data_IF_135630396130
#
_entry.id   IF_135630396130
#
_cell.length_a   1.000
_cell.length_b   1.000
_cell.length_c   1.000
_cell.angle_alpha   90.00
_cell.angle_beta   90.00
_cell.angle_gamma   90.00
#
_symmetry.space_group_name_H-M   'P 1'
#
loop_
_entity.id
_entity.type
_entity.pdbx_description
1 polymer ?
#
# COMPACT_ATOMS: atom_id res chain seq x y z
N UNK A 1 -9.79 20.75 -12.22
CA UNK A 1 -10.35 19.66 -11.41
C UNK A 1 -11.92 20.07 -11.59
N UNK A 2 -12.01 18.95 -11.32
CA UNK A 2 -14.13 19.39 -11.58
C UNK A 2 -14.46 19.71 -10.55
N UNK A 3 -15.52 21.01 -10.11
CA UNK A 3 -16.54 21.14 -9.15
C UNK A 3 -17.02 20.00 -8.63
N UNK A 4 -16.90 18.88 -9.14
CA UNK A 4 -17.39 17.60 -7.93
C UNK A 4 -16.40 17.51 -7.24
N UNK A 5 -15.52 17.28 -7.43
CA UNK A 5 -14.74 16.73 -6.48
C UNK A 5 -14.03 17.48 -5.50
N UNK A 6 -13.89 18.73 -5.89
CA UNK A 6 -13.75 19.72 -4.33
C UNK A 6 -14.64 19.57 -3.21
N UNK A 7 -16.37 19.79 -3.75
CA UNK A 7 -17.76 19.36 -2.69
C UNK A 7 -17.67 18.12 -2.31
N UNK A 8 -17.11 16.89 -2.73
CA UNK A 8 -16.81 15.44 -2.15
C UNK A 8 -15.89 15.55 -1.35
N UNK A 9 -14.69 16.76 -1.01
CA UNK A 9 -13.78 17.03 -0.13
C UNK A 9 -13.41 17.53 1.03
N UNK A 10 -14.63 18.90 0.63
CA UNK A 10 -15.32 19.47 1.52
C UNK A 10 -16.15 19.34 2.26
N UNK A 11 -17.20 18.28 1.73
CA UNK A 11 -18.11 17.15 2.96
C UNK A 11 -17.46 16.69 3.88
N UNK A 12 -16.49 15.61 3.42
CA UNK A 12 -15.65 14.78 4.20
C UNK A 12 -14.95 15.42 5.36
N UNK A 13 -14.67 16.96 5.31
CA UNK A 13 -13.55 17.28 6.16
C UNK A 13 -14.95 18.27 7.16
N UNK A 14 -15.79 19.06 6.36
CA UNK A 14 -16.93 19.07 7.19
C UNK A 14 -17.33 18.19 7.98
N UNK A 15 -17.50 17.23 7.73
CA UNK A 15 -18.62 15.89 8.55
C UNK A 15 -17.75 15.58 9.97
N UNK A 16 -16.36 15.71 8.99
CA UNK A 16 -15.16 14.87 10.35
C UNK A 16 -15.62 16.30 12.02
N UNK A 17 -15.53 17.40 11.46
CA UNK A 17 -15.60 18.68 12.31
C UNK A 17 -17.07 18.40 12.99
N UNK A 18 -18.90 18.09 12.47
CA UNK A 18 -19.93 18.10 13.14
C UNK A 18 -20.08 17.20 13.79
N UNK A 19 -19.24 15.87 13.55
CA UNK A 19 -19.45 15.20 14.50
C UNK A 19 -19.17 15.00 15.59
N UNK A 20 -17.98 15.54 15.92
CA UNK A 20 -17.42 15.58 17.58
C UNK A 20 -17.84 16.85 18.06
N UNK A 21 -19.40 17.58 17.63
CA UNK A 21 -19.97 18.84 18.15
C UNK A 21 -21.12 18.14 19.28
N UNK A 22 -21.73 17.17 18.98
CA UNK A 22 -23.08 16.86 19.22
C UNK A 22 -22.80 15.95 20.00
N UNK A 23 -21.83 15.68 21.01
CA UNK A 23 -22.37 14.54 22.45
C UNK A 23 -22.77 15.49 23.35
N UNK A 24 -23.85 15.90 23.03
CA UNK A 24 -25.45 16.45 24.54
C UNK A 24 -25.81 14.69 24.48
N UNK A 25 -25.65 14.48 25.51
CA UNK A 25 -26.72 13.11 25.87
C UNK A 25 -27.39 13.62 26.45
N UNK A 26 -29.00 13.21 25.81
CA UNK A 26 -30.20 13.30 26.45
C UNK A 26 -30.80 12.45 27.41
N UNK A 27 -30.83 12.32 28.70
CA UNK A 27 -31.38 10.88 29.38
C UNK A 27 -33.08 10.81 29.30
N UNK A 28 -33.12 10.20 28.50
CA UNK A 28 -34.78 9.59 28.73
C UNK A 28 -34.74 8.22 28.38
N UNK A 29 -35.25 6.87 29.46
CA UNK A 29 -36.31 6.04 28.84
C UNK A 29 -36.46 5.16 27.82
N UNK A 30 -35.89 4.21 28.22
CA UNK A 30 -35.93 3.14 27.26
C UNK A 30 -37.31 3.13 26.38
N UNK A 31 -37.28 2.75 25.04
CA UNK A 31 -37.63 1.99 23.80
C UNK A 31 -36.68 1.76 23.20
N UNK A 32 -36.41 0.20 23.24
CA UNK A 32 -35.49 -0.86 22.67
C UNK A 32 -36.24 -1.00 20.98
N UNK A 33 -36.24 -0.02 20.51
CA UNK A 33 -36.56 -0.46 18.96
C UNK A 33 -35.46 -1.55 18.40
N UNK A 34 -35.93 -2.21 18.21
CA UNK A 34 -34.76 -3.19 17.44
C UNK A 34 -33.98 -2.43 16.15
N UNK A 35 -32.52 -1.54 16.10
CA UNK A 35 -32.31 -0.87 15.28
C UNK A 35 -31.37 -1.50 14.96
N UNK A 36 -31.98 -1.71 13.49
CA UNK A 36 -30.65 -2.52 12.84
C UNK A 36 -29.57 -2.10 12.89
N UNK A 37 -29.17 -2.88 12.98
CA UNK A 37 -27.00 -2.85 13.47
C UNK A 37 -26.71 -2.13 12.05
N UNK A 38 -26.50 -0.96 12.41
CA UNK A 38 -25.51 -0.14 11.47
C UNK A 38 -24.08 -0.71 11.37
N UNK A 39 -23.93 -0.99 10.46
CA UNK A 39 -22.51 -1.60 10.03
C UNK A 39 -21.69 -0.18 9.32
N UNK A 40 -20.13 -0.35 9.61
CA UNK A 40 -19.32 0.78 9.24
C UNK A 40 -19.36 1.04 7.98
N UNK A 41 -20.16 -0.40 7.10
CA UNK A 41 -20.31 0.33 5.36
C UNK A 41 -21.33 0.73 5.28
N UNK A 42 -22.44 0.78 6.21
CA UNK A 42 -24.14 1.31 5.74
C UNK A 42 -23.53 2.92 6.42
N UNK A 43 -23.52 2.72 7.33
CA UNK A 43 -22.68 4.10 7.80
C UNK A 43 -22.03 4.94 7.09
N UNK A 44 -20.99 5.01 6.72
CA UNK A 44 -20.03 5.71 6.40
C UNK A 44 -19.62 5.45 4.09
N UNK A 45 -20.21 4.42 4.03
CA UNK A 45 -19.73 3.71 2.34
C UNK A 45 -20.37 4.56 1.93
N UNK A 46 -21.07 5.28 1.69
CA UNK A 46 -21.39 7.31 0.65
C UNK A 46 -20.48 7.67 0.98
N UNK A 47 -19.35 8.63 2.13
CA UNK A 47 -18.38 9.03 2.30
C UNK A 47 -17.21 9.05 2.12
N UNK A 48 -16.53 7.61 2.14
CA UNK A 48 -15.77 6.69 1.88
C UNK A 48 -15.91 5.92 0.71
N UNK A 49 -14.92 5.86 -0.85
CA UNK A 49 -15.26 4.70 -1.71
C UNK A 49 -15.04 3.76 -0.76
N UNK A 50 -14.41 3.44 0.14
CA UNK A 50 -13.22 2.39 0.42
C UNK A 50 -13.22 2.51 2.34
N UNK A 51 -14.34 1.06 2.41
CA UNK A 51 -14.11 1.28 3.99
C UNK A 51 -13.39 -0.13 3.95
N UNK A 52 -12.31 -0.45 5.03
CA UNK A 52 -11.88 -1.63 5.10
C UNK A 52 -11.00 -1.82 6.20
N UNK A 53 -10.47 -2.76 6.40
CA UNK A 53 -9.91 -3.44 7.64
C UNK A 53 -8.39 -4.59 7.09
N UNK A 54 -7.63 -4.66 8.15
CA UNK A 54 -6.43 -5.64 7.85
C UNK A 54 -6.96 -6.88 8.28
N UNK A 55 -6.34 -7.84 7.75
CA UNK A 55 -6.77 -9.02 7.67
C UNK A 55 -5.59 -10.05 7.61
N UNK A 56 -5.63 -11.53 8.03
CA UNK A 56 -4.76 -12.47 7.41
C UNK A 56 -5.49 -13.75 6.72
N UNK A 57 -4.56 -13.91 5.83
CA UNK A 57 -5.74 -15.49 5.00
C UNK A 57 -6.32 -15.89 5.91
N UNK A 58 -5.85 -16.54 7.30
CA UNK A 58 -6.58 -17.39 7.98
C UNK A 58 -8.41 -17.30 8.36
N UNK A 59 -8.37 -15.08 8.62
CA UNK A 59 -9.12 -15.10 9.08
C UNK A 59 -10.41 -14.61 8.00
N UNK A 60 -9.72 -14.45 6.28
CA UNK A 60 -10.17 -15.06 5.12
C UNK A 60 -10.92 -15.97 4.88
N UNK A 61 -10.19 -17.35 5.36
CA UNK A 61 -10.82 -18.44 5.42
C UNK A 61 -11.48 -19.10 6.25
N UNK A 62 -11.96 -18.01 7.60
CA UNK A 62 -13.11 -18.14 8.30
C UNK A 62 -14.45 -17.65 8.15
N UNK A 63 -14.76 -19.09 7.77
CA UNK A 63 -16.98 -18.24 6.93
C UNK A 63 -17.41 -17.78 8.26
N UNK A 64 -17.19 -17.27 9.48
CA UNK A 64 -18.14 -16.03 10.51
C UNK A 64 -16.77 -14.76 10.57
N UNK A 65 -16.00 -15.02 10.45
CA UNK A 65 -14.84 -13.92 10.16
C UNK A 65 -15.25 -12.92 8.62
N UNK A 66 -15.28 -13.68 7.59
CA UNK A 66 -15.55 -13.66 6.14
C UNK A 66 -16.75 -13.06 6.18
N UNK A 67 -17.89 -13.29 7.12
CA UNK A 67 -19.41 -13.11 6.88
C UNK A 67 -18.98 -11.10 7.15
N UNK A 68 -18.69 -11.14 8.71
CA UNK A 68 -18.53 -10.13 9.53
C UNK A 68 -17.96 -8.93 8.69
N UNK A 69 -16.63 -9.54 7.98
CA UNK A 69 -15.68 -8.72 7.00
C UNK A 69 -16.83 -8.22 6.01
N UNK A 70 -17.74 -9.02 5.46
CA UNK A 70 -18.72 -8.55 4.67
C UNK A 70 -19.45 -7.46 4.99
N UNK A 71 -20.20 -7.85 6.27
CA UNK A 71 -21.33 -6.71 6.42
C UNK A 71 -20.60 -5.57 7.29
N UNK A 72 -19.17 -5.15 7.47
CA UNK A 72 -18.75 -4.16 7.85
C UNK A 72 -17.87 -3.40 6.84
N UNK A 73 -17.29 -4.10 5.96
CA UNK A 73 -16.15 -3.61 4.63
C UNK A 73 -16.56 -3.96 3.72
N UNK A 74 -15.65 -3.04 2.48
CA UNK A 74 -15.45 -3.67 1.04
C UNK A 74 -14.31 -3.80 0.68
N UNK A 75 -13.54 -3.62 1.45
CA UNK A 75 -12.14 -3.46 1.33
C UNK A 75 -11.40 -4.56 2.17
N UNK A 76 -9.60 -4.50 2.02
CA UNK A 76 -8.88 -5.24 3.37
C UNK A 76 -7.97 -4.80 2.43
N UNK A 77 -6.88 -4.89 3.86
CA UNK A 77 -5.49 -4.80 3.79
C UNK A 77 -4.80 -5.90 4.22
N UNK A 78 -3.75 -6.79 3.21
CA UNK A 78 -3.31 -7.43 4.69
C UNK A 78 -2.48 -7.51 5.27
N UNK A 79 -2.10 -8.19 6.72
CA UNK A 79 -1.49 -7.84 7.71
C UNK A 79 -0.16 -8.20 7.35
N UNK A 80 0.45 -9.14 6.62
CA UNK A 80 1.73 -9.24 6.10
C UNK A 80 2.23 -10.40 4.92
N UNK A 81 1.28 -10.93 4.53
CA UNK A 81 1.11 -12.03 3.37
C UNK A 81 1.80 -10.93 2.00
N UNK A 82 1.33 -10.03 2.21
CA UNK A 82 2.31 -9.09 0.67
C UNK A 82 3.36 -8.75 0.85
N UNK A 83 3.96 -8.35 1.81
CA UNK A 83 5.37 -7.62 2.59
C UNK A 83 6.47 -8.40 1.54
N UNK A 84 7.87 -7.97 1.60
CA UNK A 84 8.80 -8.54 0.68
C UNK A 84 8.84 -9.68 1.50
N UNK A 85 9.14 -9.87 2.74
CA UNK A 85 9.92 -11.39 3.24
C UNK A 85 8.85 -12.10 3.00
N UNK A 86 7.39 -11.85 3.23
CA UNK A 86 6.39 -13.44 2.63
C UNK A 86 6.56 -13.57 1.19
N UNK A 87 6.86 -12.65 0.25
CA UNK A 87 7.21 -13.30 -0.70
C UNK A 87 8.49 -13.63 -1.27
N UNK A 88 9.43 -13.03 -1.07
CA UNK A 88 10.86 -13.35 -0.86
C UNK A 88 11.41 -14.45 -0.43
N UNK A 89 10.45 -15.06 0.45
CA UNK A 89 11.60 -15.67 1.85
C UNK A 89 12.36 -14.93 2.60
N UNK A 90 12.22 -16.09 3.77
CA UNK A 90 13.89 -15.40 5.22
C UNK A 90 14.97 -15.70 4.58
N UNK A 91 14.97 -17.03 3.67
CA UNK A 91 16.29 -17.67 2.71
C UNK A 91 15.75 -17.23 1.42
N UNK A 92 16.95 -17.14 0.71
CA UNK A 92 16.74 -17.10 -0.72
C UNK A 92 16.23 -18.56 -1.89
N UNK A 93 15.44 -18.65 -2.47
CA UNK A 93 15.39 -19.37 -3.63
C UNK A 93 15.35 -18.73 -4.85
N UNK A 94 16.20 -19.36 -5.60
CA UNK A 94 16.72 -18.42 -6.15
C UNK A 94 16.74 -19.73 -7.71
N UNK A 95 15.92 -19.18 -8.86
CA UNK A 95 15.95 -19.56 -10.28
C UNK A 95 16.94 -19.34 -11.37
N UNK A 96 17.22 -19.58 -12.61
CA UNK A 96 17.16 -18.72 -13.35
C UNK A 96 16.76 -18.23 -14.33
N UNK A 97 17.40 -16.73 -14.91
CA UNK A 97 16.73 -15.96 -15.64
C UNK A 97 15.53 -16.45 -16.46
N UNK A 98 16.17 -17.66 -17.29
CA UNK A 98 15.05 -18.17 -18.54
C UNK A 98 14.06 -19.11 -17.77
N UNK A 99 14.00 -19.61 -16.54
CA UNK A 99 13.46 -20.14 -15.59
C UNK A 99 12.12 -19.53 -15.18
N UNK A 100 12.98 -18.31 -14.91
CA UNK A 100 11.83 -16.76 -14.61
C UNK A 100 10.97 -16.19 -15.45
N UNK A 101 11.41 -16.07 -16.57
CA UNK A 101 10.68 -15.80 -17.54
C UNK A 101 9.80 -17.13 -18.17
N UNK A 102 9.91 -18.22 -17.96
CA UNK A 102 9.03 -19.43 -18.21
C UNK A 102 7.75 -19.47 -17.11
N UNK A 103 8.55 -18.63 -15.87
CA UNK A 103 7.09 -18.68 -14.84
C UNK A 103 5.85 -17.22 -15.07
N UNK A 104 6.40 -16.75 -16.16
CA UNK A 104 6.23 -15.07 -16.61
C UNK A 104 6.68 -13.92 -15.96
N UNK A 105 7.46 -14.51 -15.02
CA UNK A 105 7.94 -13.22 -14.17
C UNK A 105 9.59 -12.51 -15.10
N UNK A 106 9.02 -10.90 -14.94
CA UNK A 106 9.74 -9.67 -15.68
C UNK A 106 11.27 -10.04 -14.72
N UNK A 107 11.75 -10.24 -16.59
CA UNK A 107 13.66 -10.05 -16.47
C UNK A 107 13.83 -9.24 -17.31
N UNK A 108 14.01 -7.61 -17.39
CA UNK A 108 14.61 -7.19 -18.24
C UNK A 108 15.82 -7.43 -18.58
N UNK A 109 16.33 -7.03 -20.04
CA UNK A 109 16.90 -7.16 -21.12
C UNK A 109 18.52 -6.93 -20.41
N UNK A 110 18.41 -5.80 -19.18
CA UNK A 110 19.74 -5.10 -18.70
C UNK A 110 19.42 -5.99 -17.67
N UNK A 111 19.04 -6.92 -17.08
CA UNK A 111 19.28 -7.95 -16.18
C UNK A 111 20.86 -8.42 -15.90
N UNK A 112 21.53 -8.16 -15.20
CA UNK A 112 23.13 -8.90 -15.40
C UNK A 112 22.98 -9.92 -14.57
N UNK A 113 22.42 -10.43 -13.44
CA UNK A 113 22.85 -11.22 -12.53
C UNK A 113 22.13 -13.21 -13.04
N UNK A 114 22.83 -14.04 -13.29
CA UNK A 114 22.46 -14.94 -13.84
C UNK A 114 21.11 -15.97 -13.05
N UNK A 115 20.88 -15.54 -11.53
CA UNK A 115 20.03 -15.86 -10.99
C UNK A 115 18.70 -14.60 -10.38
N UNK A 116 17.80 -14.99 -10.12
CA UNK A 116 17.00 -14.12 -9.55
C UNK A 116 15.48 -14.86 -8.78
N UNK A 117 15.47 -14.12 -7.37
CA UNK A 117 14.82 -14.61 -6.66
C UNK A 117 13.62 -15.33 -6.97
N UNK A 118 12.93 -16.98 -6.61
CA UNK A 118 11.82 -17.12 -6.78
C UNK A 118 10.63 -16.77 -6.06
N UNK A 119 9.58 -15.76 -6.43
CA UNK A 119 8.72 -15.23 -5.65
C UNK A 119 7.80 -16.18 -4.92
N UNK A 120 7.14 -16.33 -4.16
CA UNK A 120 5.89 -16.96 -3.57
C UNK A 120 4.55 -16.64 -3.60
N UNK A 121 3.70 -17.00 -4.34
CA UNK A 121 2.61 -16.26 -4.52
C UNK A 121 1.61 -17.03 -3.89
N UNK A 122 1.44 -18.53 -3.82
CA UNK A 122 1.00 -19.28 -3.03
C UNK A 122 -0.18 -19.01 -2.01
N UNK A 123 0.36 -17.97 -0.93
CA UNK A 123 -1.03 -16.93 -0.11
C UNK A 123 -2.16 -15.81 -0.87
N UNK A 124 -0.85 -14.87 -1.68
CA UNK A 124 -1.77 -14.01 -2.59
C UNK A 124 -2.89 -14.10 -3.15
N UNK A 125 -2.40 -15.49 -4.03
CA UNK A 125 -3.43 -16.23 -5.00
C UNK A 125 -4.35 -16.86 -4.49
N UNK A 126 -4.53 -17.15 -3.40
CA UNK A 126 -5.69 -17.68 -2.67
C UNK A 126 -6.66 -16.58 -2.23
N UNK A 127 -5.99 -15.49 -1.70
CA UNK A 127 -6.68 -14.28 -0.86
C UNK A 127 -7.31 -13.60 -1.66
N UNK A 128 -6.56 -13.48 -3.19
CA UNK A 128 -7.03 -12.39 -4.25
C UNK A 128 -8.49 -13.40 -5.01
N UNK A 129 -8.24 -14.60 -4.68
CA UNK A 129 -9.28 -15.66 -5.16
C UNK A 129 -10.91 -15.31 -3.99
N UNK A 130 -10.36 -15.36 -2.64
CA UNK A 130 -11.65 -15.07 -1.73
C UNK A 130 -12.04 -13.81 -2.00
N UNK A 131 -11.47 -12.97 -1.84
CA UNK A 131 -11.26 -11.00 -2.34
C UNK A 131 -11.68 -11.29 -3.34
N UNK A 132 -11.94 -11.61 -4.53
CA UNK A 132 -12.73 -11.69 -5.72
C UNK A 132 -14.49 -12.23 -5.82
N UNK A 133 -13.92 -13.22 -5.36
CA UNK A 133 -15.34 -13.99 -5.48
C UNK A 133 -16.39 -13.50 -4.34
N UNK A 134 -15.61 -12.72 -3.28
CA UNK A 134 -16.82 -11.92 -2.25
C UNK A 134 -17.11 -10.57 -2.84
N UNK A 135 -16.95 -10.20 -3.67
CA UNK A 135 -16.52 -8.36 -3.81
C UNK A 135 -16.12 -7.69 -3.09
N UNK A 136 -14.83 -7.98 -2.32
CA UNK A 136 -13.78 -6.86 -1.24
C UNK A 136 -12.77 -6.63 -2.75
N UNK A 137 -12.75 -5.47 -2.28
CA UNK A 137 -11.18 -4.42 -3.02
C UNK A 137 -10.22 -4.93 -1.79
N UNK A 138 -9.14 -4.92 -2.58
CA UNK A 138 -7.38 -4.92 -2.18
C UNK A 138 -6.51 -3.93 -2.03
N UNK A 139 -6.66 -3.04 -0.81
CA UNK A 139 -5.38 -2.40 -1.03
C UNK A 139 -3.95 -3.21 -0.70
N UNK A 140 -3.42 -3.16 -1.72
CA UNK A 140 -1.88 -4.48 -1.79
C UNK A 140 -0.90 -3.25 -0.63
N UNK A 141 -0.30 -3.99 0.29
CA UNK A 141 0.84 -3.70 1.17
C UNK A 141 1.71 -4.40 1.65
N UNK A 142 3.11 -4.26 1.10
CA UNK A 142 3.33 -2.95 0.46
C UNK A 142 4.60 -3.74 -0.84
N UNK A 143 5.24 -2.95 -1.90
CA UNK A 143 6.16 -3.42 -2.38
C UNK A 143 7.63 -3.30 -1.31
N UNK A 144 7.81 -1.67 -1.28
CA UNK A 144 9.23 -1.51 -0.92
C UNK A 144 8.93 -0.80 0.56
N UNK A 145 9.96 -1.67 1.52
CA UNK A 145 10.00 -1.37 2.85
C UNK A 145 11.25 -1.21 3.38
N UNK A 146 11.54 -0.83 3.79
CA UNK A 146 12.79 -0.73 5.05
C UNK A 146 12.84 -1.41 6.17
N UNK A 147 11.47 -2.20 6.84
CA UNK A 147 11.74 -3.52 7.48
C UNK A 147 11.14 -4.65 7.00
N UNK A 148 10.81 -5.86 7.03
CA UNK A 148 10.77 -6.74 6.27
C UNK A 148 10.96 -6.95 5.07
N UNK A 149 12.11 -6.67 4.41
CA UNK A 149 12.87 -6.96 3.49
C UNK A 149 14.07 -7.42 4.18
N UNK A 150 14.21 -9.11 3.20
CA UNK A 150 15.71 -9.39 3.89
C UNK A 150 16.35 -8.99 3.09
N UNK A 151 17.20 -9.61 4.29
CA UNK A 151 18.80 -8.58 4.09
C UNK A 151 19.52 -9.45 2.92
N UNK A 152 19.15 -10.53 2.37
CA UNK A 152 20.19 -11.39 1.58
C UNK A 152 19.70 -10.41 0.14
N UNK A 153 18.52 -10.01 0.37
CA UNK A 153 18.58 -9.10 -1.41
C UNK A 153 18.99 -8.29 -1.55
N UNK A 154 19.72 -7.18 -0.91
CA UNK A 154 20.69 -6.57 -0.81
C UNK A 154 22.11 -7.02 -1.10
N UNK A 155 21.99 -8.26 -1.25
CA UNK A 155 23.61 -8.58 -0.96
C UNK A 155 24.30 -9.43 -2.47
N UNK A 156 25.56 -9.47 -2.57
CA UNK A 156 25.97 -9.79 -3.66
C UNK A 156 25.52 -11.07 -3.81
N UNK A 157 25.20 -11.94 -4.84
CA UNK A 157 24.76 -12.90 -5.21
C UNK A 157 23.78 -13.42 -4.36
N UNK A 158 23.32 -12.95 -3.40
CA UNK A 158 21.90 -13.30 -2.48
C UNK A 158 22.58 -13.74 -1.48
N UNK A 159 23.90 -13.53 -0.86
CA UNK A 159 24.31 -14.06 -0.10
C UNK A 159 24.43 -13.44 1.00
N UNK A 160 24.14 -13.23 2.43
CA UNK A 160 24.68 -12.09 3.69
C UNK A 160 26.19 -12.59 3.66
N UNK A 161 26.83 -13.27 3.63
CA UNK A 161 28.22 -13.20 3.73
C UNK A 161 29.27 -12.63 2.92
N UNK A 162 27.99 -11.86 1.81
CA UNK A 162 28.74 -10.81 0.76
C UNK A 162 28.90 -9.17 1.16
N UNK A 163 28.99 -8.84 0.53
CA UNK A 163 28.68 -6.87 0.81
C UNK A 163 27.31 -6.84 -0.17
N UNK A 164 27.13 -5.50 0.22
CA UNK A 164 26.04 -4.82 -0.67
C UNK A 164 26.28 -4.78 -1.87
N UNK A 165 25.01 -4.81 -2.80
CA UNK A 165 25.32 -4.51 -4.34
C UNK A 165 25.41 -3.34 -4.42
N UNK A 166 25.83 -2.80 -5.69
CA UNK A 166 25.80 -1.42 -5.89
C UNK A 166 24.55 -0.94 -6.69
N UNK A 167 24.18 0.83 -6.90
CA UNK A 167 22.86 0.92 -6.87
C UNK A 167 22.20 0.72 -7.96
N UNK A 168 22.79 0.67 -9.18
CA UNK A 168 22.90 0.21 -10.35
C UNK A 168 21.87 -1.39 -10.41
N UNK A 169 22.56 -2.15 -9.57
CA UNK A 169 22.06 -3.71 -9.52
C UNK A 169 20.96 -3.75 -9.14
N UNK A 170 20.93 -3.03 -7.73
CA UNK A 170 19.50 -2.82 -7.09
C UNK A 170 18.73 -2.46 -7.50
N UNK A 171 18.91 -1.18 -8.50
CA UNK A 171 17.62 -0.84 -9.33
C UNK A 171 17.21 -1.89 -10.37
N UNK A 172 18.11 -2.69 -10.77
CA UNK A 172 17.53 -3.96 -11.74
C UNK A 172 16.77 -4.51 -10.81
N UNK A 173 17.23 -5.42 -9.14
CA UNK A 173 16.48 -5.96 -8.70
C UNK A 173 15.59 -5.49 -8.14
N UNK A 174 14.98 -4.49 -8.09
CA UNK A 174 13.73 -3.29 -7.47
C UNK A 174 12.74 -3.59 -8.34
N UNK A 175 13.40 -2.91 -9.66
CA UNK A 175 12.30 -3.63 -11.11
C UNK A 175 11.88 -5.00 -11.25
N UNK A 176 12.67 -6.11 -10.77
CA UNK A 176 12.44 -7.07 -11.39
C UNK A 176 10.98 -7.47 -10.30
N UNK A 177 11.22 -7.30 -9.01
CA UNK A 177 10.50 -7.64 -8.01
C UNK A 177 9.24 -6.74 -8.17
N UNK A 178 9.14 -5.71 -8.55
CA UNK A 178 8.26 -5.12 -8.58
C UNK A 178 6.98 -5.25 -9.55
N UNK A 179 8.05 -5.21 -10.53
CA UNK A 179 7.11 -5.76 -11.94
C UNK A 179 6.72 -7.47 -11.79
N UNK A 180 7.35 -8.31 -11.95
CA UNK A 180 6.99 -9.41 -11.14
C UNK A 180 6.03 -9.82 -10.82
N UNK A 181 5.69 -9.39 -9.34
CA UNK A 181 4.58 -8.60 -7.92
C UNK A 181 3.72 -8.51 -8.73
N UNK A 182 3.27 -7.00 -9.31
CA UNK A 182 2.32 -6.43 -10.09
C UNK A 182 2.00 -7.40 -11.15
N UNK A 183 2.64 -7.62 -11.99
CA UNK A 183 2.29 -8.60 -13.70
C UNK A 183 1.76 -10.03 -13.00
N UNK A 184 2.12 -10.54 -12.01
CA UNK A 184 1.19 -12.08 -11.23
C UNK A 184 0.24 -11.52 -11.18
N UNK A 185 0.11 -10.34 -10.04
CA UNK A 185 -1.77 -9.91 -9.84
C UNK A 185 -2.26 -9.90 -10.89
N UNK A 186 -2.05 -8.82 -12.08
CA UNK A 186 -3.04 -8.08 -12.91
C UNK A 186 -2.63 -8.76 -14.10
N UNK A 187 -1.99 -10.59 -14.11
CA UNK A 187 -2.17 -11.48 -15.47
C UNK A 187 -3.71 -12.75 -14.62
N UNK A 188 -3.58 -12.61 -13.44
CA UNK A 188 -4.64 -13.61 -12.99
C UNK A 188 -5.88 -13.05 -12.63
N UNK A 189 -6.75 -13.54 -13.27
CA UNK A 189 -8.71 -13.30 -13.27
C UNK A 189 -8.72 -12.64 -11.74
N UNK A 190 -8.18 -12.67 -10.91
CA UNK A 190 -8.59 -12.11 -9.39
C UNK A 190 -7.78 -11.36 -9.31
N UNK A 191 -6.80 -10.67 -10.35
CA UNK A 191 -6.08 -9.38 -9.48
C UNK A 191 -7.07 -8.19 -10.25
N UNK A 192 -8.11 -8.07 -10.52
CA UNK A 192 -9.24 -6.75 -10.53
C UNK A 192 -9.91 -6.40 -9.48
N UNK A 193 -9.78 -6.79 -8.28
CA UNK A 193 -10.44 -6.76 -6.92
C UNK A 193 -8.94 -5.82 -6.51
N UNK A 194 -7.91 -5.85 -6.57
CA UNK A 194 -6.63 -4.74 -6.27
C UNK A 194 -7.10 -3.83 -7.22
N UNK A 195 -7.30 -2.42 -6.32
CA UNK A 195 -7.39 -1.22 -6.59
C UNK A 195 -6.35 0.01 -6.09
N UNK A 196 -5.29 -0.44 -5.43
CA UNK A 196 -4.37 0.19 -4.70
C UNK A 196 -3.20 -0.72 -4.31
N UNK A 197 -2.19 0.24 -4.14
CA UNK A 197 -0.86 -0.13 -3.92
C UNK A 197 -0.18 0.93 -2.89
N UNK A 198 0.34 0.51 -1.87
CA UNK A 198 1.59 0.69 -1.17
C UNK A 198 2.72 0.76 -1.24
N UNK A 199 3.07 1.55 -2.64
CA UNK A 199 4.30 1.21 -3.41
C UNK A 199 5.70 1.08 -2.31
N UNK A 200 5.68 1.66 -1.61
CA UNK A 200 6.77 2.39 -0.51
C UNK A 200 6.36 2.73 0.62
N UNK A 201 6.69 2.12 1.66
CA UNK A 201 6.31 2.11 2.82
C UNK A 201 7.59 3.18 3.79
N UNK A 202 7.02 3.78 4.50
CA UNK A 202 7.79 4.31 5.82
C UNK A 202 9.22 4.88 5.31
N UNK A 203 9.13 5.40 4.32
CA UNK A 203 10.38 5.85 3.32
C UNK A 203 10.61 7.00 4.35
N UNK A 204 9.88 8.00 5.36
CA UNK A 204 10.99 9.66 6.05
C UNK A 204 10.91 8.80 6.87
N UNK A 205 10.76 7.52 7.92
CA UNK A 205 10.44 6.88 8.97
C UNK A 205 11.58 6.15 9.07
N UNK A 206 12.09 5.29 7.93
CA UNK A 206 13.21 4.13 7.63
C UNK A 206 14.21 4.17 8.67
N UNK A 207 14.41 3.19 9.11
CA UNK A 207 15.75 2.68 10.31
C UNK A 207 16.39 2.45 9.32
N UNK A 208 18.33 2.52 9.72
CA UNK A 208 18.82 1.19 8.89
C UNK A 208 18.85 0.10 8.84
N UNK A 209 18.78 0.24 7.27
CA UNK A 209 18.39 -1.29 6.30
C UNK A 209 19.63 -1.15 5.19
N UNK A 210 19.24 -2.05 4.36
CA UNK A 210 19.80 -2.49 2.86
C UNK A 210 19.40 -1.28 2.10
N UNK A 211 18.12 -0.57 2.19
CA UNK A 211 18.26 0.39 0.99
C UNK A 211 19.15 1.82 1.82
N UNK A 212 19.16 1.78 2.62
CA UNK A 212 20.12 3.21 3.12
C UNK A 212 21.54 2.70 3.12
N UNK A 213 21.92 1.45 3.70
CA UNK A 213 23.22 1.03 3.08
C UNK A 213 23.51 1.20 1.34
N UNK A 214 22.84 0.94 0.83
CA UNK A 214 23.12 1.52 -0.91
C UNK A 214 22.67 2.40 -1.77
N UNK A 215 21.78 3.40 -0.87
CA UNK A 215 21.22 4.63 -1.49
C UNK A 215 21.56 6.07 -1.10
N UNK A 216 22.63 5.58 0.16
CA UNK A 216 22.64 7.09 1.44
C UNK A 216 21.40 6.84 2.09
N UNK A 217 21.87 8.12 2.73
CA UNK A 217 21.21 8.88 4.26
C UNK A 217 19.93 9.73 3.54
N UNK A 218 18.65 9.43 4.20
CA UNK A 218 17.65 9.74 3.86
C UNK A 218 17.76 11.02 3.21
N UNK A 219 16.54 11.48 2.17
CA UNK A 219 16.31 13.01 2.08
C UNK A 219 14.96 13.23 1.33
N UNK A 220 14.26 14.13 1.45
CA UNK A 220 13.30 14.63 0.47
C UNK A 220 12.87 14.47 -0.99
N UNK A 221 14.08 13.98 -1.69
CA UNK A 221 13.79 13.88 -2.71
C UNK A 221 14.82 12.50 -3.24
N UNK A 222 14.31 11.45 -2.92
CA UNK A 222 14.86 9.65 -3.19
C UNK A 222 14.64 9.42 -4.39
N UNK A 223 15.70 9.15 -4.77
CA UNK A 223 15.57 8.91 -6.47
C UNK A 223 15.48 7.09 -6.34
N UNK A 224 15.74 6.46 -5.63
CA UNK A 224 14.92 4.91 -5.80
C UNK A 224 13.73 4.63 -5.42
N UNK A 225 12.86 5.75 -4.58
CA UNK A 225 11.56 5.95 -4.11
C UNK A 225 11.11 6.46 -5.64
N UNK A 226 11.13 7.28 -6.01
CA UNK A 226 10.47 7.95 -7.50
C UNK A 226 10.55 6.60 -8.19
N UNK A 227 11.89 6.22 -8.50
CA UNK A 227 12.13 4.63 -9.46
C UNK A 227 11.17 3.61 -9.22
N UNK A 228 10.78 3.41 -7.95
CA UNK A 228 9.95 2.65 -7.31
C UNK A 228 8.51 2.79 -7.91
N UNK A 229 7.99 4.01 -7.69
CA UNK A 229 6.60 4.60 -7.95
C UNK A 229 6.94 4.09 -9.78
N UNK A 230 8.04 4.94 -10.68
CA UNK A 230 7.54 4.61 -12.26
C UNK A 230 7.52 2.98 -12.49
N UNK A 231 8.51 2.03 -11.88
CA UNK A 231 8.04 0.63 -12.00
C UNK A 231 6.88 0.40 -11.71
N UNK A 232 6.26 0.67 -10.90
CA UNK A 232 5.02 0.53 -10.29
C UNK A 232 3.83 1.24 -11.24
N UNK A 233 3.89 2.36 -11.75
CA UNK A 233 3.28 3.10 -12.49
C UNK A 233 3.55 2.03 -14.06
N UNK A 234 4.77 1.72 -14.53
CA UNK A 234 4.57 1.27 -15.60
C UNK A 234 3.94 -0.23 -15.91
N UNK A 235 3.87 -0.63 -15.15
CA UNK A 235 2.94 -1.97 -14.68
C UNK A 235 1.49 -1.69 -15.18
N UNK A 236 1.00 -0.63 -14.07
CA UNK A 236 -0.41 -0.14 -14.09
C UNK A 236 -0.97 0.47 -15.75
N UNK A 237 -0.09 1.09 -15.80
CA UNK A 237 -0.11 1.96 -17.41
C UNK A 237 -0.02 0.42 -18.40
N UNK A 238 0.80 -0.76 -18.61
CA UNK A 238 0.99 -2.04 -19.50
C UNK A 238 -0.69 -2.52 -19.12
N UNK A 239 -0.96 -2.71 -18.43
CA UNK A 239 -2.40 -2.98 -17.82
C UNK A 239 -3.79 -2.60 -18.32
N UNK A 240 -3.55 -1.32 -18.92
CA UNK A 240 -4.60 -0.35 -19.20
C UNK A 240 -5.23 0.30 -17.46
N UNK A 241 -5.02 0.38 -16.50
CA UNK A 241 -5.27 0.55 -15.49
C UNK A 241 -5.00 1.79 -14.68
N UNK A 242 -4.50 2.90 -15.13
CA UNK A 242 -3.97 4.18 -14.57
C UNK A 242 -5.30 4.87 -13.89
N UNK A 243 -6.53 4.62 -14.57
CA UNK A 243 -7.72 5.32 -13.85
C UNK A 243 -8.36 3.96 -12.89
N UNK A 244 -7.77 2.97 -12.21
CA UNK A 244 -8.48 2.09 -11.95
C UNK A 244 -7.68 2.00 -10.59
N UNK A 245 -6.03 1.60 -10.50
CA UNK A 245 -5.24 1.52 -9.53
C UNK A 245 -5.26 2.67 -9.08
N UNK A 246 -4.51 2.87 -7.85
CA UNK A 246 -4.04 4.02 -7.64
C UNK A 246 -2.98 3.64 -6.67
N UNK A 247 -1.41 4.64 -6.87
CA UNK A 247 -0.34 4.15 -6.14
C UNK A 247 -0.08 5.71 -4.92
N UNK A 248 -0.04 5.00 -3.99
CA UNK A 248 0.50 5.65 -2.49
C UNK A 248 2.16 5.44 -1.69
N UNK A 249 1.97 6.57 -1.34
CA UNK A 249 3.26 6.60 -0.05
C UNK A 249 2.45 5.97 0.88
N UNK A 250 2.79 5.29 1.41
CA UNK A 250 2.35 5.29 2.99
C UNK A 250 3.05 5.27 3.96
N UNK A 251 2.91 6.06 4.97
CA UNK A 251 4.01 6.08 6.29
C UNK A 251 2.69 7.04 7.64
N UNK A 252 3.64 6.57 8.79
CA UNK A 252 3.03 7.02 9.97
C UNK A 252 3.08 8.45 10.22
N UNK A 253 2.85 9.42 11.42
CA UNK A 253 3.32 10.20 11.73
C UNK A 253 3.43 11.77 10.70
N UNK A 254 2.90 11.23 9.87
CA UNK A 254 2.84 12.29 8.46
C UNK A 254 1.95 13.67 8.79
N UNK A 255 1.48 13.03 9.69
CA UNK A 255 0.86 14.99 9.87
C UNK A 255 1.63 15.59 11.15
N UNK A 256 2.68 15.61 11.24
CA UNK A 256 4.10 15.83 11.33
C UNK A 256 5.15 16.19 10.60
N UNK A 257 4.93 15.66 9.72
CA UNK A 257 6.14 15.94 8.73
C UNK A 257 5.50 16.19 6.88
N UNK A 258 4.46 16.83 7.01
CA UNK A 258 3.77 17.56 6.26
C UNK A 258 4.49 18.34 5.12
N UNK A 259 5.64 18.90 4.96
CA UNK A 259 6.28 19.50 4.32
C UNK A 259 7.23 18.62 3.65
N UNK A 260 8.08 17.60 4.40
CA UNK A 260 8.52 16.49 4.00
C UNK A 260 7.83 15.50 2.65
N UNK A 261 6.75 15.35 3.53
CA UNK A 261 5.82 14.25 2.53
C UNK A 261 5.81 14.95 1.07
N UNK A 262 5.03 16.27 1.36
CA UNK A 262 4.52 17.15 0.06
C UNK A 262 5.86 17.25 -0.86
N UNK A 263 6.93 17.58 -0.20
CA UNK A 263 8.16 17.92 -1.16
C UNK A 263 8.59 16.24 -2.18
N UNK A 264 8.66 15.36 -1.08
CA UNK A 264 8.81 14.02 -1.48
C UNK A 264 7.68 13.61 -3.03
N UNK A 265 6.29 13.72 -2.50
CA UNK A 265 5.59 13.34 -3.68
C UNK A 265 5.13 14.18 -4.93
N UNK A 266 5.99 15.35 -4.61
CA UNK A 266 5.95 16.52 -5.68
C UNK A 266 7.41 16.03 -6.67
N UNK A 267 8.16 15.77 -6.01
CA UNK A 267 9.95 14.97 -6.32
C UNK A 267 9.13 13.91 -7.24
N UNK A 268 8.45 12.77 -6.54
CA UNK A 268 8.33 11.80 -7.08
C UNK A 268 7.22 11.81 -8.30
N UNK A 269 6.53 12.67 -8.46
CA UNK A 269 5.55 13.52 -9.86
C UNK A 269 6.04 14.20 -10.85
N UNK A 270 7.53 14.48 -10.58
CA UNK A 270 7.68 15.92 -11.09
C UNK A 270 7.87 15.50 -12.39
N UNK A 271 8.00 14.38 -13.38
CA UNK A 271 7.95 13.93 -14.82
C UNK A 271 6.55 13.56 -15.42
N UNK A 272 5.65 13.39 -14.54
CA UNK A 272 4.66 13.15 -14.25
C UNK A 272 3.97 12.44 -13.23
N UNK A 273 2.19 12.27 -13.00
CA UNK A 273 1.92 11.85 -11.55
C UNK A 273 1.89 10.39 -11.68
N UNK A 274 2.60 9.65 -11.04
CA UNK A 274 2.66 8.16 -10.97
C UNK A 274 2.67 8.26 -9.58
N UNK A 275 2.20 9.02 -8.42
CA UNK A 275 2.09 8.89 -7.12
C UNK A 275 0.49 9.42 -7.13
N UNK A 276 -0.35 8.82 -6.49
CA UNK A 276 -1.84 9.35 -6.74
C UNK A 276 -1.92 9.88 -4.95
N UNK A 277 -1.27 10.25 -4.12
CA UNK A 277 -1.32 10.31 -2.69
C UNK A 277 -0.58 9.83 -1.79
N UNK A 278 -0.87 10.73 -0.42
CA UNK A 278 -0.20 9.99 0.84
C UNK A 278 -1.40 8.49 1.64
N UNK A 279 -0.88 7.15 1.93
CA UNK A 279 -1.50 6.80 2.83
C UNK A 279 -0.79 7.48 4.16
N UNK A 280 -1.75 8.05 4.82
CA UNK A 280 -1.62 8.52 6.32
C UNK A 280 -1.73 6.58 7.66
N UNK A 281 -1.35 6.49 7.83
CA UNK A 281 -1.43 5.02 8.76
C UNK A 281 -1.99 5.84 10.41
N UNK A 282 -2.00 6.92 10.68
CA UNK A 282 -2.96 7.25 11.19
C UNK A 282 -3.30 6.79 12.87
N UNK A 283 -2.02 6.18 13.46
CA UNK A 283 -1.55 6.00 14.80
C UNK A 283 -1.69 6.89 15.87
N UNK A 284 -3.41 6.57 16.12
CA UNK A 284 -3.49 7.86 16.75
C UNK A 284 -4.12 7.77 18.42
N UNK A 285 -3.90 8.22 18.76
CA UNK A 285 -4.48 8.36 20.90
C UNK A 285 -5.94 9.19 20.71
N UNK A 286 -6.64 8.37 21.88
CA UNK A 286 -7.52 9.68 21.97
C UNK A 286 -7.01 11.12 22.60
N UNK A 287 -6.00 10.99 22.82
CA UNK A 287 -5.67 12.82 23.38
C UNK A 287 -4.53 13.26 22.37
N UNK A 288 -3.87 12.96 21.21
CA UNK A 288 -2.69 13.18 20.43
C UNK A 288 -3.47 12.50 18.85
N UNK A 289 -2.89 13.27 18.49
CA UNK A 289 -3.11 14.73 18.09
C UNK A 289 -4.31 15.04 17.99
N UNK A 290 -4.64 16.58 18.20
CA UNK A 290 -5.79 17.15 18.57
C UNK A 290 -6.66 16.65 16.82
N UNK A 291 -7.64 16.70 16.90
CA UNK A 291 -8.56 17.20 15.75
C UNK A 291 -8.00 18.29 14.64
N UNK A 292 -8.16 19.61 15.30
CA UNK A 292 -7.27 20.87 14.45
C UNK A 292 -5.96 19.93 13.86
N UNK A 293 -5.48 20.06 14.60
CA UNK A 293 -4.15 19.90 13.73
C UNK A 293 -4.15 18.48 12.75
N UNK A 294 -4.62 17.36 12.82
CA UNK A 294 -4.78 16.26 11.98
C UNK A 294 -5.30 16.90 10.41
N UNK A 295 -6.67 17.97 10.96
CA UNK A 295 -7.63 18.07 10.40
C UNK A 295 -6.47 19.45 9.33
N UNK A 296 -5.76 19.93 9.57
CA UNK A 296 -5.20 20.70 9.41
C UNK A 296 -3.97 20.38 8.11
N UNK A 297 -2.95 19.31 8.78
CA UNK A 297 -2.21 18.55 7.63
C UNK A 297 -3.24 17.19 6.78
N UNK A 298 -4.26 16.87 6.62
CA UNK A 298 -5.20 16.36 5.98
C UNK A 298 -5.35 17.52 4.83
N UNK A 299 -5.61 18.60 5.24
CA UNK A 299 -5.56 20.01 4.34
C UNK A 299 -5.01 20.73 3.37
N UNK A 300 -3.57 20.67 3.93
CA UNK A 300 -2.18 21.00 3.33
C UNK A 300 -1.93 19.48 2.50
N UNK A 301 -2.40 18.15 2.49
CA UNK A 301 -2.10 17.13 1.07
C UNK A 301 -2.99 17.35 0.19
N UNK A 302 -4.09 17.93 0.53
CA UNK A 302 -5.59 18.07 -0.11
C UNK A 302 -4.87 19.01 -0.96
N UNK A 303 -4.54 20.30 -0.57
CA UNK A 303 -4.45 21.59 -1.43
C UNK A 303 -2.77 21.17 -2.33
N UNK A 304 -1.93 20.45 -1.94
CA UNK A 304 -0.77 19.89 -2.84
C UNK A 304 -1.27 18.84 -3.58
#
# INVERSE_FOLDING_TARGET
MSKNRIYRVACSVLLCVLMLGSILVPSSSDKRSSAASSSLLSTYGSLFGRSGNCVSLSQLQNSSTLAHIKSQYNSITLENEMKPDALLGYSPSLITRDSAKNLGYYVSGSFTESYVPKINFDTVDKVLKICYENGIGVRAHTLVWHSQTPDWFFRVGYSTKYGYVSQDQMNKRMEYYIKTVMNHVYTSKYGSCVYAWDVVNEYLHATTSGWEKIYGARTTRPAFVKRAFQYAYDCIKYFGLTNKVSLFYNDFNTYMEVNDVITMINYINSDGKICNGVGMQSHLSTSYPSVAYYTQAVQSFVNA
#
